data_IF_074198692009
#
_entry.id   IF_074198692009
#
_cell.length_a   1.000
_cell.length_b   1.000
_cell.length_c   1.000
_cell.angle_alpha   90.00
_cell.angle_beta   90.00
_cell.angle_gamma   90.00
#
_symmetry.space_group_name_H-M   'P 1'
#
loop_
_entity.id
_entity.type
_entity.pdbx_description
1 polymer ?
#
# COMPACT_ATOMS: atom_id res chain seq x y z
N UNK A 1 -16.71 45.61 28.87
CA UNK A 1 -15.04 45.54 29.10
C UNK A 1 -14.93 44.62 30.16
N UNK A 2 -14.50 43.35 30.63
CA UNK A 2 -13.38 43.15 30.05
C UNK A 2 -14.23 41.52 30.16
N UNK A 3 -13.53 40.37 29.24
CA UNK A 3 -13.16 39.32 29.24
C UNK A 3 -12.55 39.06 29.92
N UNK A 4 -12.52 37.22 30.53
CA UNK A 4 -11.53 36.54 30.65
C UNK A 4 -11.20 35.29 31.15
N UNK A 5 -11.02 34.36 29.98
CA UNK A 5 -11.02 32.78 30.07
C UNK A 5 -10.02 32.65 31.39
N UNK A 6 -10.47 31.60 31.76
CA UNK A 6 -9.41 30.68 33.06
C UNK A 6 -8.44 29.88 32.41
N UNK A 7 -7.12 29.94 32.70
CA UNK A 7 -5.76 29.66 31.98
C UNK A 7 -5.66 28.26 32.00
N UNK A 8 -5.18 27.51 31.26
CA UNK A 8 -4.87 26.22 30.66
C UNK A 8 -3.63 25.48 31.35
N UNK A 9 -3.23 25.21 32.60
CA UNK A 9 -2.74 24.10 32.92
C UNK A 9 -2.61 23.39 34.28
N UNK A 10 -3.30 21.76 33.82
CA UNK A 10 -3.27 21.05 34.97
C UNK A 10 -3.13 19.68 33.88
N UNK A 11 -2.19 18.86 33.64
CA UNK A 11 -2.15 17.73 32.39
C UNK A 11 -1.47 16.87 33.87
N UNK A 12 -2.95 16.77 34.46
CA UNK A 12 -3.23 14.95 34.95
C UNK A 12 -3.24 13.91 34.49
N UNK A 13 -2.23 13.57 34.38
CA UNK A 13 -1.95 12.16 33.69
C UNK A 13 -2.74 11.62 32.93
N UNK A 14 -2.99 11.43 31.92
CA UNK A 14 -4.51 10.77 31.24
C UNK A 14 -4.09 9.62 31.54
N UNK A 15 -5.39 9.26 32.04
CA UNK A 15 -6.01 7.17 31.87
C UNK A 15 -5.20 6.75 30.72
N UNK A 16 -4.68 5.93 30.86
CA UNK A 16 -4.11 5.24 29.59
C UNK A 16 -5.45 4.53 28.46
N UNK A 17 -5.91 5.48 28.09
CA UNK A 17 -6.76 4.56 26.71
C UNK A 17 -6.85 3.37 26.87
N UNK A 18 -7.78 2.67 26.98
CA UNK A 18 -8.05 1.37 26.52
C UNK A 18 -7.56 1.14 25.01
N UNK A 19 -6.79 -0.16 24.89
CA UNK A 19 -6.28 -0.58 23.38
C UNK A 19 -7.59 -0.92 23.09
N UNK A 20 -7.68 -0.55 21.65
CA UNK A 20 -8.67 0.12 20.50
C UNK A 20 -9.12 -1.85 20.65
N UNK A 21 -10.63 -1.96 20.99
CA UNK A 21 -11.64 -2.93 20.53
C UNK A 21 -11.99 -2.94 19.23
N UNK A 22 -11.97 -4.37 18.37
CA UNK A 22 -12.00 -4.02 16.69
C UNK A 22 -13.12 -3.26 16.45
N UNK A 23 -14.17 -3.45 17.54
CA UNK A 23 -15.27 -2.88 16.73
C UNK A 23 -15.64 -1.18 17.05
N UNK A 24 -14.72 -0.17 17.67
CA UNK A 24 -14.33 0.64 17.64
C UNK A 24 -14.43 1.91 16.64
N UNK A 25 -14.97 2.98 16.38
CA UNK A 25 -14.51 3.46 15.41
C UNK A 25 -13.15 4.70 15.37
N UNK A 26 -12.38 4.32 16.37
CA UNK A 26 -10.96 4.53 15.95
C UNK A 26 -9.99 2.81 15.75
N UNK A 27 -10.21 1.97 15.75
CA UNK A 27 -9.40 0.70 15.74
C UNK A 27 -8.69 0.98 14.25
N UNK A 28 -7.94 0.45 14.07
CA UNK A 28 -7.11 0.82 12.68
C UNK A 28 -7.60 -0.26 11.73
N UNK A 29 -8.69 -1.21 11.88
CA UNK A 29 -9.00 -2.02 10.73
C UNK A 29 -10.44 -1.13 10.55
N UNK A 30 -10.86 -0.40 10.87
CA UNK A 30 -12.33 -0.39 11.17
C UNK A 30 -11.98 1.44 10.08
N UNK A 31 -10.64 1.83 10.45
CA UNK A 31 -10.38 2.75 9.72
C UNK A 31 -10.05 2.73 8.08
N UNK A 32 -9.10 1.04 8.16
CA UNK A 32 -8.74 0.52 7.11
C UNK A 32 -10.28 0.73 6.02
N UNK A 33 -11.35 -0.20 6.66
CA UNK A 33 -12.87 -0.42 6.02
C UNK A 33 -13.23 1.03 5.25
N UNK A 34 -13.33 1.69 6.39
CA UNK A 34 -13.78 3.56 6.34
C UNK A 34 -13.50 3.79 5.26
N UNK A 35 -12.17 4.18 5.07
CA UNK A 35 -11.31 4.12 3.76
C UNK A 35 -11.27 3.79 2.67
N UNK A 36 -11.50 2.27 2.46
CA UNK A 36 -11.83 1.55 1.54
C UNK A 36 -13.06 1.79 0.72
N UNK A 37 -14.26 2.29 1.67
CA UNK A 37 -15.78 2.27 1.04
C UNK A 37 -15.86 3.76 0.35
N UNK A 38 -14.85 5.07 1.49
CA UNK A 38 -14.87 5.99 1.14
C UNK A 38 -14.40 6.33 -0.60
N UNK A 39 -13.28 5.59 -0.76
CA UNK A 39 -12.28 5.60 -2.13
C UNK A 39 -13.82 5.13 -3.21
N UNK A 40 -14.48 3.83 -2.97
CA UNK A 40 -15.16 3.94 -3.97
C UNK A 40 -16.39 4.21 -4.01
N UNK A 41 -17.17 4.72 -2.89
CA UNK A 41 -18.38 5.60 -3.31
C UNK A 41 -18.26 7.17 -3.31
N UNK A 42 -16.76 7.69 -2.48
CA UNK A 42 -16.80 9.17 -2.12
C UNK A 42 -15.61 9.34 -2.28
N UNK A 43 -15.09 9.06 -3.66
CA UNK A 43 -13.74 9.81 -4.09
C UNK A 43 -12.99 11.34 -4.16
N UNK A 44 -11.84 11.62 -3.41
CA UNK A 44 -12.08 13.22 -3.53
C UNK A 44 -10.22 13.72 -4.19
N UNK A 45 -10.61 14.51 -5.00
CA UNK A 45 -9.32 14.75 -5.79
C UNK A 45 -8.81 13.99 -6.86
N UNK A 46 -7.56 13.56 -6.57
CA UNK A 46 -6.37 12.55 -7.68
C UNK A 46 -6.49 10.91 -7.21
N UNK A 47 -7.84 11.00 -6.53
CA UNK A 47 -8.45 9.64 -6.09
C UNK A 47 -9.23 9.30 -7.16
N UNK A 48 -10.04 10.39 -7.69
CA UNK A 48 -11.37 10.22 -8.60
C UNK A 48 -10.60 9.37 -9.72
N UNK A 49 -9.66 9.54 -10.21
CA UNK A 49 -9.35 8.95 -11.49
C UNK A 49 -8.18 7.62 -10.96
N UNK A 50 -8.14 7.45 -10.00
CA UNK A 50 -7.01 6.45 -9.15
C UNK A 50 -8.18 4.99 -9.21
N UNK A 51 -8.95 5.54 -9.01
CA UNK A 51 -10.33 4.62 -7.93
C UNK A 51 -11.75 4.08 -9.19
N UNK A 52 -11.17 4.85 -10.22
CA UNK A 52 -12.49 4.95 -11.11
C UNK A 52 -12.95 3.81 -11.70
N UNK A 53 -13.89 3.74 -11.65
CA UNK A 53 -14.28 1.95 -11.75
C UNK A 53 -14.09 0.81 -10.76
N UNK A 54 -13.01 1.35 -9.55
CA UNK A 54 -12.86 0.45 -8.77
C UNK A 54 -14.27 0.15 -7.95
N UNK A 55 -14.91 -1.17 -7.80
CA UNK A 55 -16.14 -1.30 -6.67
C UNK A 55 -16.17 -1.81 -5.59
N UNK A 56 -16.86 -2.12 -4.78
CA UNK A 56 -16.89 -2.68 -3.35
C UNK A 56 -17.71 -3.84 -3.66
N UNK A 57 -17.56 -5.00 -2.94
CA UNK A 57 -18.59 -6.15 -2.88
C UNK A 57 -19.95 -5.72 -2.17
N UNK A 58 -20.77 -5.93 -2.34
CA UNK A 58 -21.83 -5.32 -1.34
C UNK A 58 -21.79 -6.00 0.30
N UNK A 59 -21.23 -7.28 0.50
CA UNK A 59 -20.91 -8.01 1.92
C UNK A 59 -20.07 -6.71 2.82
N UNK A 60 -19.05 -6.02 2.06
CA UNK A 60 -18.39 -5.04 2.50
C UNK A 60 -18.64 -4.03 2.89
N UNK A 61 -20.00 -3.46 2.53
CA UNK A 61 -20.84 -2.77 2.76
C UNK A 61 -21.16 -2.21 4.18
N UNK A 62 -21.11 -3.28 4.87
CA UNK A 62 -20.90 -3.30 6.78
C UNK A 62 -19.73 -3.68 7.18
N UNK A 63 -19.69 -3.29 7.92
CA UNK A 63 -17.97 -3.59 9.17
C UNK A 63 -17.74 -4.97 9.06
N UNK A 64 -18.80 -5.56 9.67
CA UNK A 64 -18.72 -7.35 10.62
C UNK A 64 -18.24 -8.05 9.62
N UNK A 65 -19.07 -8.33 8.27
CA UNK A 65 -18.82 -9.09 7.10
C UNK A 65 -16.91 -9.05 6.56
N UNK A 66 -16.64 -7.70 6.88
CA UNK A 66 -15.09 -7.32 6.53
C UNK A 66 -14.51 -7.62 7.52
N UNK A 67 -14.54 -7.30 8.60
CA UNK A 67 -13.95 -7.64 10.00
C UNK A 67 -13.75 -9.01 9.72
N UNK A 68 -14.58 -9.89 9.88
CA UNK A 68 -14.55 -11.24 9.88
C UNK A 68 -13.74 -12.07 8.93
N UNK A 69 -13.91 -11.24 7.68
CA UNK A 69 -13.18 -11.71 6.48
C UNK A 69 -11.44 -11.28 7.01
N UNK A 70 -11.81 -10.21 7.36
CA UNK A 70 -9.82 -9.69 7.81
C UNK A 70 -8.96 -10.26 9.09
N UNK A 71 -9.91 -10.66 9.67
CA UNK A 71 -9.17 -11.39 11.05
C UNK A 71 -8.90 -13.23 10.39
N UNK A 72 -9.84 -13.66 9.63
CA UNK A 72 -9.76 -15.26 8.93
C UNK A 72 -8.54 -14.90 8.37
N UNK A 73 -7.99 -13.39 7.34
CA UNK A 73 -7.18 -13.32 6.02
C UNK A 73 -5.63 -13.15 6.96
N UNK A 74 -5.71 -13.33 8.35
CA UNK A 74 -3.99 -12.58 8.72
C UNK A 74 -4.15 -11.27 8.75
N UNK A 75 -5.04 -10.38 9.58
CA UNK A 75 -5.12 -8.85 9.46
C UNK A 75 -4.04 -8.72 11.23
N UNK A 76 -3.04 -7.65 10.61
CA UNK A 76 -2.28 -7.40 12.19
C UNK A 76 -2.29 -5.71 11.62
N UNK A 77 -1.85 -5.33 12.87
CA UNK A 77 -1.89 -3.83 12.92
C UNK A 77 -0.76 -3.03 12.21
N UNK A 78 -0.02 -4.11 11.54
CA UNK A 78 1.27 -3.71 10.89
C UNK A 78 1.07 -4.29 9.15
N UNK A 79 0.35 -4.79 8.92
CA UNK A 79 -0.26 -5.02 7.51
C UNK A 79 -1.33 -4.15 6.49
N UNK A 80 -1.41 -4.14 5.45
CA UNK A 80 -2.17 -3.07 4.62
C UNK A 80 -3.17 -3.44 3.97
N UNK A 81 -3.82 -3.73 3.64
CA UNK A 81 -5.14 -3.72 3.03
C UNK A 81 -4.76 -3.76 1.18
N UNK A 82 -4.12 -4.69 0.27
CA UNK A 82 -3.43 -4.36 -0.97
C UNK A 82 -4.47 -5.16 -1.90
N UNK A 83 -4.69 -4.63 -3.09
CA UNK A 83 -5.54 -5.38 -4.46
C UNK A 83 -4.83 -5.95 -5.10
N UNK A 84 -4.81 -7.30 -5.06
CA UNK A 84 -3.82 -8.35 -5.83
C UNK A 84 -4.04 -7.85 -7.28
N UNK A 85 -4.84 -7.96 -7.68
CA UNK A 85 -5.08 -6.97 -9.38
C UNK A 85 -5.96 -5.29 -9.44
N UNK A 86 -5.09 -4.87 -9.24
CA UNK A 86 -5.51 -3.23 -9.39
C UNK A 86 -6.46 -3.10 -9.99
N UNK A 87 -6.90 -3.71 -11.61
CA UNK A 87 -7.69 -3.45 -12.23
C UNK A 87 -9.38 -3.61 -11.74
N UNK A 88 -9.35 -4.85 -10.33
CA UNK A 88 -10.57 -5.14 -10.07
C UNK A 88 -10.64 -4.49 -8.91
N UNK A 89 -12.27 -4.73 -8.11
CA UNK A 89 -12.52 -4.10 -6.53
C UNK A 89 -12.34 -4.58 -5.90
N UNK A 90 -12.91 -4.07 -4.50
CA UNK A 90 -12.36 -4.42 -3.15
C UNK A 90 -13.56 -5.87 -3.16
N UNK A 91 -12.69 -7.25 -3.26
CA UNK A 91 -13.75 -8.84 -2.52
C UNK A 91 -12.65 -9.08 -2.19
N UNK A 92 -13.49 -10.79 -1.46
CA UNK A 92 -12.62 -11.70 -0.34
C UNK A 92 -11.55 -12.14 -1.18
N UNK A 93 -11.46 -12.63 -2.85
CA UNK A 93 -11.24 -13.20 -3.74
C UNK A 93 -9.39 -11.98 -4.31
N UNK A 94 -9.96 -10.83 -4.36
CA UNK A 94 -9.22 -9.55 -4.59
C UNK A 94 -8.58 -9.31 -4.04
N UNK A 95 -8.33 -9.12 -2.65
CA UNK A 95 -7.97 -8.58 -1.52
C UNK A 95 -7.12 -9.17 -0.77
N UNK A 96 -5.79 -8.69 0.06
CA UNK A 96 -4.71 -9.90 0.85
C UNK A 96 -3.95 -8.22 1.90
N UNK A 97 -3.66 -8.99 3.06
CA UNK A 97 -2.82 -8.07 3.77
C UNK A 97 -1.68 -8.48 3.66
N UNK A 98 -0.86 -7.16 3.27
CA UNK A 98 0.62 -7.33 3.26
C UNK A 98 1.25 -5.99 3.99
N UNK A 99 2.88 -6.14 3.96
CA UNK A 99 3.46 -4.50 4.41
C UNK A 99 3.39 -3.78 3.31
N UNK A 100 3.40 -2.92 3.67
CA UNK A 100 3.93 -1.70 2.65
C UNK A 100 4.70 -1.56 1.92
N UNK A 101 5.70 -2.54 2.07
CA UNK A 101 7.14 -2.32 0.97
C UNK A 101 6.70 -3.46 0.15
N UNK A 102 5.69 -4.71 0.29
CA UNK A 102 5.43 -5.26 -0.81
C UNK A 102 4.22 -4.14 -1.83
N UNK A 103 3.13 -3.56 -1.44
CA UNK A 103 2.96 -2.72 -2.42
C UNK A 103 3.70 -1.95 -2.78
N UNK A 104 4.75 -0.98 -2.09
CA UNK A 104 5.77 -0.21 -2.86
C UNK A 104 6.67 -1.02 -4.30
N UNK A 105 6.56 -2.30 -3.69
CA UNK A 105 7.60 -3.22 -4.68
C UNK A 105 6.67 -3.51 -5.90
N UNK A 106 5.40 -3.26 -6.04
CA UNK A 106 3.96 -3.83 -6.42
C UNK A 106 3.74 -2.75 -7.52
N UNK A 107 4.73 -1.99 -6.97
CA UNK A 107 3.94 -0.35 -8.12
C UNK A 107 4.51 -0.19 -9.84
N UNK A 108 3.09 0.01 -10.62
CA UNK A 108 3.49 0.41 -12.07
C UNK A 108 4.40 0.52 -12.14
N UNK A 109 4.49 0.89 -13.55
CA UNK A 109 5.65 1.33 -14.49
C UNK A 109 4.78 3.04 -14.13
N UNK A 110 5.67 4.12 -14.33
CA UNK A 110 5.73 5.39 -14.57
C UNK A 110 5.68 6.05 -15.78
N UNK A 111 4.43 6.91 -16.37
CA UNK A 111 4.94 7.28 -17.82
C UNK A 111 6.35 7.56 -18.11
N UNK A 112 6.72 8.33 -17.19
CA UNK A 112 8.36 8.37 -17.55
C UNK A 112 9.52 7.58 -17.76
N UNK A 113 9.20 6.32 -17.60
CA UNK A 113 9.77 4.93 -17.69
C UNK A 113 9.73 4.65 -19.43
N UNK A 114 11.07 4.64 -20.04
CA UNK A 114 11.61 4.94 -21.03
C UNK A 114 11.58 2.91 -21.95
N UNK A 115 12.21 2.57 -20.55
CA UNK A 115 12.85 1.17 -20.88
C UNK A 115 11.59 0.19 -21.09
N UNK A 116 10.47 0.65 -20.79
CA UNK A 116 9.27 -0.54 -20.54
C UNK A 116 9.65 -1.79 -19.26
N UNK A 117 10.31 -1.69 -18.44
CA UNK A 117 10.48 -2.83 -17.78
C UNK A 117 11.43 -1.67 -15.96
N UNK A 118 10.58 -2.50 -15.08
CA UNK A 118 10.52 -1.90 -13.85
C UNK A 118 11.92 -2.13 -13.28
N UNK A 119 12.81 -0.80 -12.75
CA UNK A 119 13.66 -0.79 -12.35
C UNK A 119 15.16 -1.31 -13.14
N UNK A 120 14.54 -0.67 -14.66
CA UNK A 120 15.72 -1.52 -15.16
C UNK A 120 15.69 0.31 -16.50
N UNK A 121 16.67 1.00 -16.79
CA UNK A 121 16.92 2.42 -17.27
C UNK A 121 18.17 2.46 -17.59
N UNK A 122 17.80 3.27 -18.41
CA UNK A 122 19.28 3.95 -19.31
C UNK A 122 20.03 5.13 -18.80
N UNK A 123 21.10 4.63 -18.63
CA UNK A 123 21.93 5.69 -17.55
C UNK A 123 23.87 5.72 -18.45
N UNK A 124 23.63 6.64 -19.08
CA UNK A 124 25.88 7.05 -19.38
C UNK A 124 26.00 6.14 -20.21
N UNK A 125 25.19 5.86 -21.32
CA UNK A 125 25.55 4.56 -22.36
C UNK A 125 24.96 3.47 -21.81
N UNK A 126 24.55 2.89 -20.88
CA UNK A 126 24.64 2.00 -20.45
C UNK A 126 22.91 1.04 -20.02
N UNK A 127 22.16 0.07 -19.79
CA UNK A 127 21.62 -0.52 -19.33
C UNK A 127 21.56 -0.43 -17.76
N UNK A 128 21.28 0.12 -17.10
CA UNK A 128 21.08 -0.03 -15.52
C UNK A 128 20.05 -0.99 -14.74
N UNK A 129 20.50 -1.91 -14.10
CA UNK A 129 19.49 -2.28 -13.28
C UNK A 129 19.73 -2.25 -11.83
N UNK A 130 18.29 -2.02 -10.90
CA UNK A 130 18.07 -1.34 -9.64
C UNK A 130 16.92 -2.43 -9.32
N UNK A 131 17.40 -2.56 -7.91
CA UNK A 131 16.21 -2.93 -6.86
C UNK A 131 15.59 -2.33 -5.94
N UNK A 132 14.14 -2.15 -5.46
CA UNK A 132 14.68 -1.05 -3.96
C UNK A 132 14.18 -2.30 -2.87
N UNK A 133 14.20 -2.45 -1.91
CA UNK A 133 13.67 -3.15 -0.75
C UNK A 133 13.50 -2.82 0.48
N UNK A 134 12.66 -2.35 1.13
CA UNK A 134 12.59 -2.34 2.73
C UNK A 134 13.78 -0.83 2.90
N UNK A 135 13.04 0.04 1.89
CA UNK A 135 13.89 1.41 1.65
C UNK A 135 15.60 1.47 1.46
N UNK A 136 15.72 0.58 1.16
CA UNK A 136 17.52 0.28 0.42
C UNK A 136 17.54 0.09 -0.91
N UNK A 137 18.39 0.93 -1.55
CA UNK A 137 18.31 0.74 -3.27
C UNK A 137 19.55 -0.09 -3.10
N UNK A 138 19.25 -1.22 -4.27
CA UNK A 138 20.71 -2.18 -4.26
C UNK A 138 20.66 -1.84 -5.95
N UNK A 139 21.74 -1.71 -6.25
CA UNK A 139 22.42 -1.55 -7.39
C UNK A 139 23.22 -3.17 -8.24
N UNK A 140 22.23 -3.24 -8.82
CA UNK A 140 22.48 -4.98 -9.45
C UNK A 140 23.86 -4.96 -10.58
N UNK A 141 23.92 -3.32 -11.23
CA UNK A 141 24.84 -3.35 -12.04
C UNK A 141 24.24 -2.20 -13.18
N UNK A 142 25.28 -2.09 -14.24
CA UNK A 142 25.47 -1.55 -15.54
C UNK A 142 25.61 -2.45 -16.92
N UNK A 143 24.48 -2.92 -17.35
CA UNK A 143 24.93 -3.40 -18.61
C UNK A 143 24.61 -3.15 -20.27
N UNK A 144 25.57 -4.08 -21.18
CA UNK A 144 25.32 -3.01 -22.99
C UNK A 144 23.63 -3.74 -23.44
N UNK A 145 23.34 -4.66 -22.80
CA UNK A 145 22.28 -4.82 -23.85
C UNK A 145 20.99 -4.91 -22.50
N UNK A 146 19.80 -4.67 -22.84
CA UNK A 146 18.74 -4.41 -21.92
C UNK A 146 18.10 -5.94 -21.49
N UNK A 147 18.38 -7.01 -21.89
CA UNK A 147 17.69 -8.40 -21.96
C UNK A 147 19.22 -8.71 -20.81
N UNK A 148 19.83 -8.11 -20.97
CA UNK A 148 20.93 -8.57 -19.62
C UNK A 148 20.55 -8.13 -18.41
N UNK A 149 20.36 -6.55 -18.09
CA UNK A 149 19.61 -6.08 -17.42
C UNK A 149 18.30 -6.33 -16.49
N UNK A 150 17.50 -7.01 -17.48
CA UNK A 150 15.95 -7.37 -16.83
C UNK A 150 16.55 -8.43 -16.31
N UNK A 151 17.08 -9.99 -17.11
CA UNK A 151 17.74 -10.66 -16.40
C UNK A 151 18.45 -11.02 -15.13
N UNK A 152 19.33 -9.53 -15.06
CA UNK A 152 20.06 -9.52 -13.79
C UNK A 152 19.30 -9.00 -12.74
N UNK A 153 17.79 -8.61 -13.24
CA UNK A 153 17.08 -8.33 -11.83
C UNK A 153 16.37 -9.20 -11.75
N UNK A 154 15.14 -9.59 -12.59
CA UNK A 154 14.87 -11.42 -12.03
C UNK A 154 15.87 -12.46 -11.66
N UNK A 155 16.86 -12.63 -11.71
CA UNK A 155 17.76 -13.44 -10.86
C UNK A 155 17.88 -13.11 -10.08
N UNK A 156 18.12 -12.11 -9.08
CA UNK A 156 18.08 -11.15 -8.16
C UNK A 156 17.01 -11.56 -7.04
N UNK A 157 15.74 -11.29 -7.82
CA UNK A 157 14.32 -11.36 -7.25
C UNK A 157 14.20 -12.97 -6.86
N UNK A 158 14.25 -13.65 -7.82
CA UNK A 158 13.87 -14.95 -7.63
C UNK A 158 15.61 -15.93 -6.57
N UNK A 159 16.41 -15.02 -6.09
CA UNK A 159 17.24 -15.25 -5.27
C UNK A 159 17.40 -14.93 -3.86
N UNK A 160 16.02 -13.59 -4.11
CA UNK A 160 15.91 -13.52 -3.01
C UNK A 160 14.79 -13.35 -2.20
N UNK A 161 13.57 -14.22 -3.13
CA UNK A 161 12.63 -14.54 -2.93
C UNK A 161 11.66 -13.21 -2.68
N UNK A 162 11.82 -12.15 -3.24
CA UNK A 162 11.36 -10.43 -3.16
C UNK A 162 9.74 -10.55 -3.56
N UNK A 163 9.01 -10.48 -3.34
CA UNK A 163 7.74 -10.13 -3.73
C UNK A 163 6.92 -8.95 -4.79
N UNK A 164 8.38 -8.63 -5.18
CA UNK A 164 8.19 -7.40 -6.78
C UNK A 164 7.38 -7.99 -8.46
N UNK A 165 6.81 -6.97 -8.62
CA UNK A 165 6.76 -7.92 -10.44
C UNK A 165 8.12 -7.79 -10.79
N UNK A 166 7.71 -9.33 -11.77
CA UNK A 166 9.13 -9.31 -12.51
C UNK A 166 9.24 -8.20 -13.54
N UNK A 167 10.13 -8.03 -14.42
CA UNK A 167 10.60 -7.07 -15.16
C UNK A 167 10.19 -7.58 -16.42
#
# INVERSE_FOLDING_TARGET
MTGLCIPCANKAAGRKRATHGLNNSNSRLHVTWANMKRRCLKPRGSEIQKYRGVTLCEEWMSFDPFMQWSLANGYTDELTLDRIESSKGYEPGNCRYTDYNVQAANRRLTDKNTSGHVGVSWDRGRWSAKVQWQKKQIHLGRFKDIKDAVKARNDYLAAHDLPHLRA
#
